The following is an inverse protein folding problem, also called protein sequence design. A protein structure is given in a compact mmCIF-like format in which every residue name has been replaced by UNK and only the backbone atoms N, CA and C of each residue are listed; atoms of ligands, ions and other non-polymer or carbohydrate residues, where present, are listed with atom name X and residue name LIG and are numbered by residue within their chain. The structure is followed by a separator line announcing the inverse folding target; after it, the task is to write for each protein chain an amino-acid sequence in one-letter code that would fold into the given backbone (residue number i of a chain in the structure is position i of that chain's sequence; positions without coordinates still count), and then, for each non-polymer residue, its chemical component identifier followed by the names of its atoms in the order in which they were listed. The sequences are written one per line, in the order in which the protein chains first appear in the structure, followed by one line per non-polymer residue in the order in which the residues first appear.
data_IF_120822619674
#
_entry.id   IF_120822619674
#
_cell.length_a   1.000
_cell.length_b   1.000
_cell.length_c   1.000
_cell.angle_alpha   90.00
_cell.angle_beta   90.00
_cell.angle_gamma   90.00
#
_symmetry.space_group_name_H-M   'P 1'
#
loop_
_entity.id
_entity.type
_entity.pdbx_description
1 polymer ?
#
# COMPACT_ATOMS: atom_id res chain seq x y z
N UNK A 1 39.73 -9.25 19.58
CA UNK A 1 39.38 -10.70 19.83
C UNK A 1 37.60 -10.59 19.58
N UNK A 2 36.80 -11.03 18.43
CA UNK A 2 35.49 -10.58 17.70
C UNK A 2 35.38 -12.64 18.34
N UNK A 3 34.17 -12.81 19.24
CA UNK A 3 33.64 -14.19 19.07
C UNK A 3 32.67 -13.93 18.51
N UNK A 4 32.35 -15.41 17.74
CA UNK A 4 31.30 -15.26 16.90
C UNK A 4 30.63 -16.41 17.41
N UNK A 5 28.93 -16.35 17.74
CA UNK A 5 28.29 -16.91 18.22
C UNK A 5 27.44 -17.87 17.23
N UNK A 6 27.76 -18.80 16.89
CA UNK A 6 26.88 -19.40 15.94
C UNK A 6 25.74 -20.15 16.07
N UNK A 7 24.63 -19.56 16.21
CA UNK A 7 23.16 -20.65 16.32
C UNK A 7 22.46 -21.49 15.77
N UNK A 8 22.74 -22.47 16.07
CA UNK A 8 21.77 -23.87 15.00
C UNK A 8 20.73 -23.81 15.33
N UNK A 9 19.99 -23.80 14.49
CA UNK A 9 18.33 -23.91 13.97
C UNK A 9 18.38 -25.13 13.76
N UNK A 10 17.84 -26.26 14.52
CA UNK A 10 17.47 -27.63 14.65
C UNK A 10 15.83 -27.38 13.53
N UNK A 11 15.64 -27.99 12.25
CA UNK A 11 14.52 -28.30 11.52
C UNK A 11 13.77 -29.54 12.24
N UNK A 12 12.43 -29.27 12.54
CA UNK A 12 11.64 -30.66 13.37
C UNK A 12 11.05 -30.62 12.47
N UNK A 13 10.85 -31.86 11.54
CA UNK A 13 10.03 -32.14 10.54
C UNK A 13 8.81 -32.99 10.89
N UNK A 14 7.22 -32.41 10.97
CA UNK A 14 6.43 -33.27 11.38
C UNK A 14 5.80 -34.04 10.58
N UNK A 15 5.74 -35.18 9.67
CA UNK A 15 4.50 -35.77 9.34
C UNK A 15 3.48 -35.79 9.81
N UNK A 16 2.07 -35.53 9.24
CA UNK A 16 0.86 -36.08 9.48
C UNK A 16 0.29 -36.42 8.13
N UNK A 17 -0.12 -37.90 8.45
CA UNK A 17 -0.65 -38.62 7.78
C UNK A 17 -2.08 -38.38 6.71
N UNK A 18 -2.27 -38.97 5.75
CA UNK A 18 -3.59 -39.19 5.24
C UNK A 18 -4.66 -40.28 6.08
N UNK A 19 -5.85 -39.43 5.86
CA UNK A 19 -7.21 -40.46 5.89
C UNK A 19 -7.89 -40.20 4.63
N UNK A 20 -8.37 -40.85 3.93
CA UNK A 20 -8.87 -41.05 3.05
C UNK A 20 -10.51 -41.50 3.49
N UNK A 21 -11.40 -40.94 3.03
CA UNK A 21 -13.10 -41.27 3.07
C UNK A 21 -13.64 -40.67 2.02
N UNK A 22 -14.08 -41.96 1.35
CA UNK A 22 -15.10 -41.97 0.39
C UNK A 22 -16.67 -42.18 0.75
N UNK A 23 -17.79 -41.96 0.35
CA UNK A 23 -18.92 -41.97 0.73
C UNK A 23 -19.42 -41.74 -0.80
N UNK A 24 -20.10 -42.76 -1.22
CA UNK A 24 -21.21 -42.71 -2.36
C UNK A 24 -22.41 -42.79 -2.30
N UNK A 25 -23.32 -42.12 -2.51
CA UNK A 25 -24.60 -42.60 -2.55
C UNK A 25 -25.39 -41.75 -3.84
N UNK A 26 -26.11 -42.00 -4.93
CA UNK A 26 -26.86 -42.79 -5.27
C UNK A 26 -27.75 -41.99 -5.75
N UNK A 27 -28.64 -42.28 -7.04
CA UNK A 27 -29.06 -41.35 -7.91
C UNK A 27 -30.85 -41.77 -7.17
N UNK A 28 -31.85 -40.65 -7.53
CA UNK A 28 -33.12 -41.24 -7.94
C UNK A 28 -33.87 -40.11 -8.73
N UNK A 29 -34.34 -40.63 -9.67
CA UNK A 29 -35.06 -40.02 -11.08
C UNK A 29 -36.52 -39.81 -10.39
N UNK A 30 -37.57 -39.14 -10.40
CA UNK A 30 -38.84 -39.08 -10.69
C UNK A 30 -39.23 -37.71 -11.30
N UNK A 31 -40.02 -38.16 -12.63
CA UNK A 31 -40.77 -37.06 -13.54
C UNK A 31 -42.32 -37.42 -12.79
N UNK A 32 -42.66 -35.95 -12.71
CA UNK A 32 -43.92 -35.23 -12.82
C UNK A 32 -44.29 -34.14 -13.34
N UNK A 33 -44.88 -34.54 -14.78
CA UNK A 33 -45.61 -33.01 -15.07
C UNK A 33 -46.59 -32.70 -14.35
N UNK A 34 -46.56 -31.17 -14.60
CA UNK A 34 -47.43 -29.84 -14.30
C UNK A 34 -47.16 -28.66 -14.63
N UNK A 35 -47.87 -28.47 -15.43
CA UNK A 35 -48.01 -27.04 -15.85
C UNK A 35 -47.66 -26.00 -16.02
N UNK A 36 -47.10 -25.28 -17.49
CA UNK A 36 -46.83 -23.76 -18.24
C UNK A 36 -47.93 -23.15 -17.18
N UNK A 37 -46.81 -22.07 -16.39
CA UNK A 37 -47.68 -20.88 -16.64
C UNK A 37 -46.00 -19.83 -16.68
N UNK A 38 -46.37 -19.32 -17.23
CA UNK A 38 -44.89 -18.46 -18.22
C UNK A 38 -45.14 -17.21 -17.48
N UNK A 39 -44.03 -17.66 -16.67
CA UNK A 39 -42.75 -16.51 -16.07
C UNK A 39 -42.01 -15.88 -17.11
N UNK A 40 -41.95 -14.54 -17.21
CA UNK A 40 -40.91 -13.92 -18.11
C UNK A 40 -39.43 -14.09 -17.05
N UNK A 41 -38.25 -14.22 -17.99
CA UNK A 41 -37.17 -14.57 -17.64
C UNK A 41 -36.89 -12.70 -17.13
N UNK A 42 -36.91 -13.06 -15.45
CA UNK A 42 -36.23 -12.04 -14.98
C UNK A 42 -34.76 -12.63 -15.11
N UNK A 43 -34.04 -11.23 -16.46
CA UNK A 43 -32.47 -11.07 -16.29
C UNK A 43 -31.99 -11.20 -15.59
N UNK A 44 -31.13 -11.75 -14.16
CA UNK A 44 -30.54 -11.25 -13.44
C UNK A 44 -29.46 -9.76 -13.98
N UNK A 45 -29.75 -8.64 -13.78
CA UNK A 45 -29.00 -7.28 -14.04
C UNK A 45 -28.16 -7.97 -13.38
N UNK A 46 -27.00 -8.54 -14.23
CA UNK A 46 -25.73 -8.43 -14.13
C UNK A 46 -24.81 -6.76 -13.86
N UNK A 47 -24.70 -6.61 -12.18
CA UNK A 47 -24.32 -5.46 -12.10
C UNK A 47 -22.79 -5.67 -12.60
N UNK A 48 -22.47 -5.15 -14.31
CA UNK A 48 -21.39 -5.58 -14.39
C UNK A 48 -20.79 -4.21 -13.09
N UNK A 49 -19.94 -4.95 -12.51
CA UNK A 49 -19.00 -3.85 -11.75
C UNK A 49 -18.27 -3.24 -12.55
N UNK A 50 -18.29 -2.09 -13.14
CA UNK A 50 -17.24 -1.61 -13.97
C UNK A 50 -15.69 -1.86 -13.11
N UNK A 51 -15.08 -2.70 -14.08
CA UNK A 51 -13.59 -2.59 -13.48
C UNK A 51 -13.16 -1.38 -12.67
N UNK A 52 -12.41 -1.50 -11.37
CA UNK A 52 -12.09 -0.10 -10.76
C UNK A 52 -12.06 0.65 -11.94
N UNK A 53 -12.46 1.86 -12.35
CA UNK A 53 -11.76 2.64 -13.39
C UNK A 53 -10.25 2.96 -13.50
N UNK A 54 -9.14 2.34 -14.13
CA UNK A 54 -8.00 3.05 -14.17
C UNK A 54 -7.53 3.42 -12.95
N UNK A 55 -7.66 2.91 -12.04
CA UNK A 55 -6.56 3.08 -10.62
C UNK A 55 -6.95 4.36 -9.94
N UNK A 56 -7.99 5.05 -10.57
CA UNK A 56 -8.01 6.21 -10.23
C UNK A 56 -8.31 6.68 -7.92
N UNK A 57 -8.89 5.37 -7.35
CA UNK A 57 -8.69 5.08 -6.08
C UNK A 57 -7.71 5.06 -5.66
N UNK A 58 -6.66 4.05 -6.12
CA UNK A 58 -5.26 4.19 -5.60
C UNK A 58 -4.24 4.93 -6.08
N UNK A 59 -4.50 6.12 -7.06
CA UNK A 59 -4.13 7.13 -7.37
C UNK A 59 -4.33 8.01 -6.32
N UNK A 60 -5.81 8.30 -5.98
CA UNK A 60 -6.04 9.66 -4.50
C UNK A 60 -5.75 9.16 -3.76
N UNK A 61 -5.48 7.66 -3.02
CA UNK A 61 -4.43 7.02 -1.80
C UNK A 61 -3.31 7.39 -2.00
N UNK A 62 -2.87 7.32 -2.79
CA UNK A 62 -0.89 7.72 -2.97
C UNK A 62 -0.98 9.27 -2.88
N UNK A 63 -1.94 9.94 -3.24
CA UNK A 63 -1.49 11.86 -3.14
C UNK A 63 -2.42 12.05 -1.65
N UNK A 64 -3.27 11.60 -1.00
CA UNK A 64 -3.04 11.56 0.31
C UNK A 64 -2.46 10.98 1.11
N UNK A 65 -1.81 9.89 0.76
CA UNK A 65 -0.56 9.77 1.95
C UNK A 65 0.59 10.17 1.65
N UNK A 66 0.96 11.00 0.85
CA UNK A 66 1.76 11.95 0.80
C UNK A 66 1.68 13.45 1.28
N UNK A 67 0.29 13.66 1.44
CA UNK A 67 -0.08 14.87 2.50
C UNK A 67 -0.07 14.82 4.05
N UNK A 68 -0.31 13.02 4.16
CA UNK A 68 -0.40 12.61 5.49
C UNK A 68 1.18 12.60 6.31
N UNK A 69 2.07 12.35 5.52
CA UNK A 69 3.67 12.64 5.69
C UNK A 69 4.01 14.14 5.56
N UNK A 70 3.48 14.88 5.18
CA UNK A 70 3.69 16.39 4.43
C UNK A 70 3.44 16.98 6.34
N UNK A 71 2.07 16.43 6.48
CA UNK A 71 1.34 16.68 8.04
C UNK A 71 2.62 16.39 9.05
N UNK A 72 2.67 15.00 8.86
CA UNK A 72 3.46 14.52 9.85
C UNK A 72 5.02 15.03 10.22
N UNK A 73 5.31 15.48 9.07
CA UNK A 73 7.19 15.90 8.99
C UNK A 73 7.38 17.16 9.69
N UNK A 74 6.17 18.22 9.97
CA UNK A 74 6.17 19.52 10.01
C UNK A 74 6.53 19.49 12.01
N UNK A 75 6.38 18.50 12.47
CA UNK A 75 6.35 18.47 13.75
C UNK A 75 7.45 17.01 13.89
N UNK A 76 7.82 15.76 12.77
CA UNK A 76 8.32 14.92 12.92
C UNK A 76 7.62 13.81 13.62
N UNK A 77 6.56 13.64 13.48
CA UNK A 77 5.81 12.52 14.33
C UNK A 77 5.84 11.60 13.07
N UNK A 78 6.66 10.22 13.85
CA UNK A 78 6.81 9.14 13.48
C UNK A 78 5.38 8.04 13.96
N UNK A 79 4.81 8.75 15.09
CA UNK A 79 3.24 8.12 16.06
C UNK A 79 2.13 8.64 15.55
N UNK A 80 1.71 9.81 14.46
CA UNK A 80 0.95 10.37 13.90
C UNK A 80 -0.29 9.35 13.37
N UNK A 81 -1.41 9.01 14.06
CA UNK A 81 -2.57 7.94 13.58
C UNK A 81 -2.63 8.10 11.92
N UNK A 82 -2.25 9.40 11.12
CA UNK A 82 -2.68 9.75 10.03
C UNK A 82 -1.87 8.62 8.64
N UNK A 83 -0.67 8.62 9.34
CA UNK A 83 0.11 7.82 8.61
C UNK A 83 -0.03 6.58 7.68
N UNK A 84 -1.24 6.03 8.84
CA UNK A 84 -1.36 4.38 8.75
C UNK A 84 -3.22 4.21 8.03
N UNK A 85 -3.79 5.63 7.70
CA UNK A 85 -5.20 5.74 6.94
C UNK A 85 -4.77 5.78 5.29
N UNK A 86 -3.67 6.06 4.77
CA UNK A 86 -3.45 5.83 3.47
C UNK A 86 -1.91 5.01 3.39
N UNK A 87 -1.29 4.33 4.65
CA UNK A 87 -0.21 3.48 4.00
C UNK A 87 -0.27 2.11 4.77
N UNK A 88 0.50 0.98 4.45
CA UNK A 88 0.50 -0.05 5.27
C UNK A 88 1.90 -0.83 4.61
N UNK A 89 2.47 -1.65 5.55
CA UNK A 89 3.47 -2.56 4.99
C UNK A 89 5.05 -1.77 4.83
N UNK A 90 5.69 -1.87 3.93
CA UNK A 90 6.79 -1.11 4.02
C UNK A 90 7.08 -0.01 4.15
N UNK A 91 5.55 0.54 3.31
CA UNK A 91 5.35 1.77 3.00
C UNK A 91 5.27 2.60 4.32
N UNK A 92 4.44 2.41 5.26
CA UNK A 92 4.05 2.83 6.61
C UNK A 92 5.44 2.72 7.25
N UNK A 93 6.29 2.06 6.89
CA UNK A 93 7.59 1.45 8.06
C UNK A 93 8.32 2.67 7.16
N UNK A 94 8.53 2.83 6.21
CA UNK A 94 9.65 3.60 5.38
C UNK A 94 9.45 5.51 6.28
N UNK A 95 8.44 5.50 6.15
CA UNK A 95 7.44 7.03 6.31
C UNK A 95 8.46 7.13 7.91
N UNK A 96 7.62 6.04 8.55
CA UNK A 96 8.42 6.64 10.17
C UNK A 96 9.47 6.35 10.46
N UNK A 97 10.00 5.69 9.62
CA UNK A 97 11.38 5.62 9.92
C UNK A 97 12.42 7.01 9.94
N UNK A 98 11.74 7.61 8.22
CA UNK A 98 12.42 9.17 7.73
C UNK A 98 11.72 9.52 9.14
N UNK A 99 10.49 10.33 9.53
CA UNK A 99 10.38 11.07 10.82
C UNK A 99 10.99 10.77 12.11
N UNK A 100 11.09 9.49 12.53
CA UNK A 100 11.85 9.19 13.88
C UNK A 100 13.51 9.42 13.76
N UNK A 101 14.04 9.51 12.30
CA UNK A 101 15.37 9.64 11.98
C UNK A 101 15.18 11.59 12.41
N UNK A 102 14.43 11.99 11.32
CA UNK A 102 14.30 13.74 11.06
C UNK A 102 14.09 14.17 12.73
N UNK A 103 13.15 13.48 13.62
CA UNK A 103 12.90 13.90 15.30
C UNK A 103 14.39 13.86 15.73
N UNK A 104 14.99 12.81 15.97
CA UNK A 104 16.52 12.30 16.64
C UNK A 104 17.65 13.38 16.05
N UNK A 105 17.10 13.98 14.86
CA UNK A 105 18.37 15.36 14.59
C UNK A 105 17.37 16.33 14.78
N UNK A 106 16.81 16.68 15.36
CA UNK A 106 15.93 17.38 16.05
C UNK A 106 15.69 18.61 14.65
N UNK A 107 15.14 17.85 13.20
CA UNK A 107 14.84 18.28 12.25
C UNK A 107 13.34 18.26 11.67
N UNK A 108 12.39 19.19 11.42
CA UNK A 108 11.37 19.34 10.87
C UNK A 108 11.36 19.62 9.18
N UNK A 109 10.02 19.30 8.39
CA UNK A 109 9.93 19.40 7.18
C UNK A 109 9.16 20.72 6.99
N UNK A 110 9.35 21.74 5.96
CA UNK A 110 8.15 22.63 5.50
C UNK A 110 7.59 22.32 4.21
N UNK A 111 6.69 23.03 3.61
CA UNK A 111 6.05 23.22 2.52
C UNK A 111 5.71 21.36 2.01
N UNK A 112 6.02 21.67 1.18
CA UNK A 112 5.01 19.70 0.69
C UNK A 112 5.80 19.37 -1.25
N UNK A 113 5.77 18.19 -1.12
CA UNK A 113 6.56 17.61 -2.67
C UNK A 113 5.45 17.77 -3.02
N UNK A 114 5.46 17.89 -4.83
CA UNK A 114 4.31 17.95 -5.67
C UNK A 114 4.78 16.34 -6.02
N UNK A 115 3.73 15.86 -6.36
CA UNK A 115 3.64 14.48 -6.74
C UNK A 115 2.37 14.45 -8.26
N UNK A 116 2.63 13.61 -9.16
CA UNK A 116 2.03 13.43 -9.93
C UNK A 116 1.67 12.44 -10.70
N UNK A 117 1.74 10.84 -10.05
CA UNK A 117 1.54 9.32 -9.93
C UNK A 117 0.71 9.43 -11.30
N UNK A 118 1.35 7.70 -12.58
CA UNK A 118 0.99 7.87 -13.29
C UNK A 118 0.91 5.69 -12.73
N UNK A 119 -0.33 5.21 -13.46
CA UNK A 119 -0.65 4.16 -13.10
C UNK A 119 0.27 3.32 -14.15
N UNK A 120 0.92 2.25 -13.62
CA UNK A 120 1.76 1.48 -14.83
C UNK A 120 0.70 -0.27 -14.50
N UNK A 121 0.08 -0.13 -13.95
CA UNK A 121 -0.67 -1.58 -14.15
C UNK A 121 -2.03 -1.59 -13.04
N UNK A 122 -2.80 -2.15 -13.01
CA UNK A 122 -4.25 -1.41 -11.89
C UNK A 122 -4.46 -3.30 -12.33
N UNK A 123 -4.84 -3.84 -11.16
CA UNK A 123 -6.32 -4.87 -11.22
C UNK A 123 -6.90 -4.54 -9.98
N UNK A 124 -8.05 -5.59 -9.80
CA UNK A 124 -8.94 -5.35 -8.21
C UNK A 124 -8.57 -5.42 -7.21
N UNK A 125 -6.72 -5.79 -7.23
CA UNK A 125 -6.15 -6.41 -5.42
C UNK A 125 -4.85 -5.28 -5.86
N UNK A 126 -4.54 -4.74 -6.69
CA UNK A 126 -3.24 -4.43 -6.58
C UNK A 126 -3.23 -3.14 -8.31
N UNK A 127 -2.85 -2.16 -7.93
CA UNK A 127 -2.02 -1.07 -8.52
C UNK A 127 -0.56 -0.48 -8.50
N UNK A 128 0.04 -0.30 -9.29
CA UNK A 128 1.62 -0.62 -9.55
C UNK A 128 1.34 1.18 -10.32
N UNK A 129 2.59 2.03 -9.26
CA UNK A 129 2.35 3.62 -9.98
C UNK A 129 3.65 3.85 -9.94
N UNK A 130 3.60 4.53 -10.78
CA UNK A 130 5.36 5.70 -10.56
C UNK A 130 5.18 7.30 -11.25
N UNK A 131 6.15 7.83 -10.37
CA UNK A 131 5.76 9.27 -9.99
C UNK A 131 7.37 9.99 -10.37
N UNK A 132 7.37 10.51 -10.17
CA UNK A 132 8.43 11.86 -10.50
C UNK A 132 8.16 12.76 -9.30
N UNK A 133 8.69 12.78 -8.14
CA UNK A 133 8.33 14.12 -6.79
C UNK A 133 9.33 14.93 -7.21
N UNK A 134 9.08 16.07 -6.98
CA UNK A 134 9.68 17.00 -6.83
C UNK A 134 9.52 17.63 -5.07
N UNK A 135 10.72 17.37 -4.67
CA UNK A 135 10.58 18.30 -3.14
C UNK A 135 11.52 19.20 -2.91
N UNK A 136 11.49 20.22 -4.03
CA UNK A 136 12.07 21.47 -3.99
C UNK A 136 11.47 22.65 -3.06
N UNK A 137 10.57 22.45 -2.74
CA UNK A 137 9.52 22.92 -1.91
C UNK A 137 9.30 22.41 -0.91
N UNK A 138 9.71 21.33 -0.63
CA UNK A 138 9.43 20.68 0.85
C UNK A 138 10.91 20.13 1.71
N UNK A 139 11.13 21.38 2.27
CA UNK A 139 12.57 21.50 2.74
C UNK A 139 12.67 21.40 4.31
N UNK A 140 13.79 21.19 4.98
CA UNK A 140 14.24 20.66 5.90
C UNK A 140 14.80 21.68 7.05
N UNK A 141 14.48 22.10 8.37
CA UNK A 141 14.71 23.01 9.19
C UNK A 141 14.73 22.87 10.54
N UNK A 142 15.83 23.17 11.07
CA UNK A 142 16.30 22.85 12.56
C UNK A 142 15.31 23.20 13.57
N UNK A 143 15.05 23.04 14.65
CA UNK A 143 13.95 23.69 15.17
C UNK A 143 13.98 25.37 15.77
N UNK A 144 15.61 25.63 15.52
CA UNK A 144 15.62 26.94 15.83
C UNK A 144 15.36 27.76 14.69
N UNK A 145 14.33 27.66 13.49
CA UNK A 145 14.02 28.01 12.17
C UNK A 145 14.68 28.06 11.38
N UNK A 146 15.96 27.61 11.41
CA UNK A 146 17.23 28.04 10.13
C UNK A 146 17.02 26.78 9.34
N UNK A 147 17.06 26.85 8.09
CA UNK A 147 17.84 25.37 7.46
C UNK A 147 18.27 24.43 7.71
N UNK A 148 18.43 23.25 8.00
CA UNK A 148 19.22 22.30 7.91
C UNK A 148 20.15 22.61 7.45
N UNK A 149 20.20 22.28 5.94
CA UNK A 149 21.05 22.69 4.75
C UNK A 149 20.58 23.73 3.76
N UNK A 150 21.78 24.18 3.03
CA UNK A 150 21.68 24.86 1.67
C UNK A 150 21.34 23.62 0.47
N UNK A 151 21.16 22.39 0.65
CA UNK A 151 20.73 21.69 -0.41
C UNK A 151 19.29 21.73 -0.89
N UNK A 152 19.42 22.79 -2.09
CA UNK A 152 18.02 22.29 -2.59
C UNK A 152 16.78 20.41 -2.56
N UNK A 153 15.81 20.86 -2.35
CA UNK A 153 15.36 19.32 -2.96
C UNK A 153 15.69 19.43 -4.26
N UNK A 154 14.86 18.17 -4.65
CA UNK A 154 14.79 17.79 -6.64
C UNK A 154 14.05 16.90 -6.46
N UNK A 155 14.02 16.46 -7.97
CA UNK A 155 13.38 15.29 -8.25
C UNK A 155 14.10 13.86 -8.27
N UNK A 156 13.02 13.06 -7.92
CA UNK A 156 13.54 11.59 -7.80
C UNK A 156 12.32 10.51 -8.11
N UNK A 157 12.75 9.31 -8.28
CA UNK A 157 11.73 8.49 -8.92
C UNK A 157 10.92 7.93 -7.95
N UNK A 158 9.84 7.98 -7.67
CA UNK A 158 8.95 6.63 -6.75
C UNK A 158 8.39 5.67 -7.65
N UNK A 159 8.39 4.27 -7.20
CA UNK A 159 7.78 3.29 -7.66
C UNK A 159 6.87 2.68 -6.49
N UNK A 160 5.30 2.68 -6.69
CA UNK A 160 4.63 2.54 -5.54
C UNK A 160 3.57 1.50 -5.94
N UNK A 161 3.37 0.47 -4.66
CA UNK A 161 2.45 -0.60 -5.02
C UNK A 161 0.72 0.11 -3.91
N UNK A 162 0.04 0.33 -4.46
CA UNK A 162 -1.35 0.32 -3.95
C UNK A 162 -2.16 -0.78 -3.83
N UNK A 163 -2.57 -1.41 -2.93
CA UNK A 163 -3.26 -2.66 -2.06
C UNK A 163 -4.94 -2.05 -1.48
N UNK A 164 -5.96 -2.80 -2.00
CA UNK A 164 -6.70 -2.83 -1.14
C UNK A 164 -6.79 -3.54 0.39
N UNK A 165 -6.96 -2.76 1.78
CA UNK A 165 -6.82 -3.28 2.82
C UNK A 165 -7.19 -2.81 3.97
N UNK A 166 -8.32 -3.50 4.33
CA UNK A 166 -9.06 -3.05 5.57
C UNK A 166 -10.42 -1.81 4.90
N UNK A 167 -10.87 -2.76 3.77
CA UNK A 167 -11.76 -1.77 2.61
C UNK A 167 -11.41 -0.23 2.06
N UNK A 168 -10.17 0.07 2.01
CA UNK A 168 -9.68 1.33 1.27
C UNK A 168 -8.10 0.87 0.49
N UNK A 169 -8.22 1.99 -0.41
CA UNK A 169 -6.77 1.53 -1.08
C UNK A 169 -5.99 2.17 0.39
N UNK A 170 -4.50 1.61 0.15
CA UNK A 170 -3.67 2.09 0.87
C UNK A 170 -1.71 1.64 -0.03
N UNK A 171 -1.20 2.52 -0.18
CA UNK A 171 0.41 2.29 -0.33
C UNK A 171 0.96 1.17 0.26
N UNK A 172 0.80 0.15 -0.01
CA UNK A 172 1.85 -1.16 0.72
C UNK A 172 3.36 -0.74 0.75
N UNK A 173 3.91 -0.64 -0.23
CA UNK A 173 5.05 -0.54 -0.50
C UNK A 173 5.23 0.46 -1.72
N UNK A 174 6.83 1.44 -0.94
CA UNK A 174 7.24 2.96 -1.68
C UNK A 174 9.44 2.50 -1.53
N UNK A 175 8.92 2.81 -3.10
CA UNK A 175 10.49 3.05 -3.40
C UNK A 175 11.33 4.08 -4.12
N UNK A 176 12.04 4.69 -3.27
CA UNK A 176 12.41 6.01 -3.67
C UNK A 176 13.77 6.17 -4.49
N UNK A 177 14.08 6.35 -5.48
CA UNK A 177 15.37 6.30 -5.65
C UNK A 177 15.97 7.52 -5.24
N UNK A 178 17.26 7.76 -5.67
CA UNK A 178 18.02 8.92 -5.25
C UNK A 178 17.50 10.27 -6.19
N UNK A 179 18.04 11.38 -5.80
CA UNK A 179 17.79 12.38 -6.11
C UNK A 179 18.41 12.67 -7.30
N UNK A 180 18.09 13.53 -8.43
CA UNK A 180 18.46 13.34 -10.01
C UNK A 180 18.01 11.98 -10.60
N UNK A 181 16.97 10.86 -10.05
CA UNK A 181 16.93 9.45 -10.72
C UNK A 181 15.58 10.13 -11.96
N UNK A 182 14.86 11.17 -12.03
CA UNK A 182 14.25 11.84 -13.35
C UNK A 182 14.49 13.22 -13.29
#
# INVERSE_FOLDING_TARGET
MVRLVKARWRAEVLLVEAVAGMLLTSCAERPSDAKHLSEAPISPSVTRSTPAADGAEAVAAYRVMWQDLTLASETSDAASPRLGDHATGGALELMKYGLAKSKKEDVVSKGAPLVDPRVVSATDREVVLVDCVDDSHWLQYKLNGELKDNVPGGHFKVDATVRPTGGAWKVSNLYMREAGSC
#
